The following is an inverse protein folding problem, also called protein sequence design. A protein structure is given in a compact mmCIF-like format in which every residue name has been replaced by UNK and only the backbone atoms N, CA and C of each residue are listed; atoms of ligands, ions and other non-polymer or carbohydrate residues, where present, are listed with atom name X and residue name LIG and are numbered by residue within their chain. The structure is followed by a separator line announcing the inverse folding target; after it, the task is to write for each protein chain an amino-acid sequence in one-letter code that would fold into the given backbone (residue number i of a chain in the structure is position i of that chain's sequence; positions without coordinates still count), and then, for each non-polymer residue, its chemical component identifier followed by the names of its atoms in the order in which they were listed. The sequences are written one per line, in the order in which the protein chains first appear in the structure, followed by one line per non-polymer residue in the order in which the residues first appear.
data_IF_452381207158
#
_entry.id   IF_452381207158
#
_cell.length_a   1.000
_cell.length_b   1.000
_cell.length_c   1.000
_cell.angle_alpha   90.00
_cell.angle_beta   90.00
_cell.angle_gamma   90.00
#
_symmetry.space_group_name_H-M   'P 1'
#
loop_
_entity.id
_entity.type
_entity.pdbx_description
1 polymer ?
#
# COMPACT_ATOMS: atom_id res chain seq x y z
N UNK A 1 -1.55 2.71 -11.26
CA UNK A 1 -1.39 2.06 -12.50
C UNK A 1 -0.89 1.52 -13.43
N UNK A 2 0.39 1.67 -12.79
CA UNK A 2 1.23 0.03 -13.17
C UNK A 2 0.83 -1.26 -12.69
N UNK A 3 0.13 -1.04 -11.30
CA UNK A 3 0.57 -2.58 -10.77
C UNK A 3 -1.57 -2.57 -11.35
N UNK A 4 -1.89 -2.39 -12.27
CA UNK A 4 -3.24 -2.50 -12.65
C UNK A 4 -3.08 -3.49 -14.18
N UNK A 5 -1.76 -2.24 -14.95
CA UNK A 5 -0.72 -3.16 -16.06
C UNK A 5 -0.04 -4.54 -15.77
N UNK A 6 0.37 -4.67 -14.71
CA UNK A 6 0.83 -6.14 -14.21
C UNK A 6 -0.05 -6.88 -14.34
N UNK A 7 -0.86 -6.49 -13.32
CA UNK A 7 -2.03 -6.98 -12.88
C UNK A 7 -2.59 -8.48 -14.27
N UNK A 8 -3.08 -7.08 -15.31
CA UNK A 8 -3.64 -7.47 -16.63
C UNK A 8 -2.91 -8.64 -17.62
N UNK A 9 -1.47 -8.20 -16.99
CA UNK A 9 -0.43 -8.78 -17.90
C UNK A 9 0.04 -10.25 -17.07
N UNK A 10 -0.36 -10.26 -15.59
CA UNK A 10 -0.24 -11.80 -14.78
C UNK A 10 -1.48 -12.56 -15.35
N UNK A 11 -2.68 -12.26 -15.71
CA UNK A 11 -3.84 -12.55 -16.12
C UNK A 11 -3.87 -13.25 -17.10
N UNK A 12 -2.48 -13.30 -18.24
CA UNK A 12 -2.30 -13.51 -19.97
C UNK A 12 -3.25 -12.92 -20.88
N UNK A 13 -4.39 -12.52 -20.20
CA UNK A 13 -5.31 -12.29 -21.46
C UNK A 13 -6.25 -11.40 -20.89
N UNK A 14 -6.35 -9.86 -21.49
CA UNK A 14 -6.86 -8.81 -20.69
C UNK A 14 -8.37 -8.96 -20.49
N UNK A 15 -9.01 -9.83 -21.26
CA UNK A 15 -10.51 -10.32 -21.17
C UNK A 15 -10.96 -10.41 -19.76
N UNK A 16 -10.16 -11.49 -19.71
CA UNK A 16 -10.06 -11.56 -17.59
C UNK A 16 -10.31 -10.85 -16.82
N UNK A 17 -9.67 -9.68 -16.93
CA UNK A 17 -9.54 -8.35 -16.14
C UNK A 17 -11.35 -8.01 -16.64
N UNK A 18 -11.52 -7.55 -16.88
CA UNK A 18 -13.24 -7.34 -17.92
C UNK A 18 -14.19 -8.00 -17.32
N UNK A 19 -13.92 -10.06 -17.49
CA UNK A 19 -14.96 -10.89 -17.20
C UNK A 19 -14.66 -10.66 -15.62
N UNK A 20 -14.21 -10.37 -14.99
CA UNK A 20 -13.68 -10.14 -13.55
C UNK A 20 -14.70 -8.83 -13.03
N UNK A 21 -14.74 -8.16 -13.73
CA UNK A 21 -15.49 -6.68 -13.02
C UNK A 21 -17.15 -6.88 -13.93
N UNK A 22 -17.54 -8.35 -14.09
CA UNK A 22 -19.09 -8.37 -14.44
C UNK A 22 -19.34 -8.57 -13.05
N UNK A 23 -19.08 -9.17 -12.50
CA UNK A 23 -19.91 -9.73 -10.71
C UNK A 23 -19.04 -8.71 -9.80
N UNK A 24 -19.69 -8.51 -9.06
CA UNK A 24 -19.94 -7.79 -7.50
C UNK A 24 -19.45 -8.74 -6.65
N UNK A 25 -19.13 -9.39 -6.13
CA UNK A 25 -18.55 -10.31 -4.83
C UNK A 25 -17.89 -9.87 -3.62
N UNK A 26 -18.84 -8.93 -2.79
CA UNK A 26 -18.50 -8.96 -1.17
C UNK A 26 -17.22 -9.68 -0.43
N UNK A 27 -17.84 -10.86 -0.50
CA UNK A 27 -17.41 -12.16 0.63
C UNK A 27 -16.09 -12.61 -0.83
N UNK A 28 -15.68 -11.56 -1.67
CA UNK A 28 -14.30 -12.48 -2.38
C UNK A 28 -13.45 -11.26 -2.35
N UNK A 29 -12.68 -11.53 -1.90
CA UNK A 29 -11.33 -10.35 -1.49
C UNK A 29 -10.69 -9.70 -3.50
N UNK A 30 -10.75 -10.71 -3.97
CA UNK A 30 -10.05 -10.75 -5.42
C UNK A 30 -11.32 -9.97 -6.33
N UNK A 31 -12.66 -10.39 -6.20
CA UNK A 31 -13.50 -9.40 -6.97
C UNK A 31 -13.54 -7.97 -6.62
N UNK A 32 -13.45 -7.95 -5.06
CA UNK A 32 -13.27 -6.44 -4.27
C UNK A 32 -12.00 -5.64 -4.81
N UNK A 33 -10.89 -6.49 -5.24
CA UNK A 33 -9.75 -6.07 -5.66
C UNK A 33 -9.72 -5.19 -6.79
N UNK A 34 -10.33 -5.97 -7.57
CA UNK A 34 -10.39 -5.22 -9.26
C UNK A 34 -11.47 -4.43 -9.28
N UNK A 35 -12.24 -4.38 -8.50
CA UNK A 35 -13.55 -3.21 -8.49
C UNK A 35 -12.49 -1.88 -7.91
N UNK A 36 -12.00 -2.02 -6.50
CA UNK A 36 -11.25 -1.30 -5.90
C UNK A 36 -9.96 -0.55 -7.28
N UNK A 37 -9.66 -1.84 -7.88
CA UNK A 37 -8.27 -1.13 -8.90
C UNK A 37 -8.99 -0.37 -10.40
N UNK A 38 -10.32 -0.71 -10.19
CA UNK A 38 -11.04 -0.23 -11.70
C UNK A 38 -11.78 1.35 -11.08
N UNK A 39 -11.63 1.72 -9.96
CA UNK A 39 -11.95 2.77 -9.65
C UNK A 39 -10.82 3.59 -9.40
N UNK A 40 -9.79 3.44 -8.75
CA UNK A 40 -8.76 3.83 -8.41
C UNK A 40 -7.79 4.25 -9.90
N UNK A 41 -7.48 3.50 -10.53
CA UNK A 41 -6.64 3.63 -11.41
C UNK A 41 -6.86 4.82 -12.53
N UNK A 42 -8.19 4.96 -12.89
CA UNK A 42 -8.80 5.84 -13.90
C UNK A 42 -8.38 7.46 -12.76
N UNK A 43 -8.85 7.35 -11.67
CA UNK A 43 -8.63 8.55 -10.51
C UNK A 43 -7.77 8.82 -10.63
N UNK A 44 -6.67 7.95 -10.21
CA UNK A 44 -4.64 8.36 -10.35
C UNK A 44 -4.41 8.88 -11.32
N UNK A 45 -4.70 8.41 -12.75
CA UNK A 45 -4.38 8.73 -14.21
C UNK A 45 -4.98 10.29 -14.38
N UNK A 46 -6.48 10.36 -14.17
CA UNK A 46 -7.41 11.74 -14.64
C UNK A 46 -6.00 12.34 -13.52
N UNK A 47 -6.33 12.48 -12.11
CA UNK A 47 -5.29 13.42 -11.74
C UNK A 47 -4.00 14.04 -11.70
N UNK A 48 -3.50 12.52 -12.30
CA UNK A 48 -1.42 12.43 -12.62
C UNK A 48 -1.65 13.65 -14.04
N UNK A 49 -2.66 13.30 -15.45
CA UNK A 49 -3.05 14.25 -16.27
C UNK A 49 -3.40 15.23 -16.20
N UNK A 50 -4.11 15.75 -15.26
CA UNK A 50 -5.02 17.02 -15.01
C UNK A 50 -3.29 17.82 -14.48
N UNK A 51 -2.69 17.45 -13.63
CA UNK A 51 -1.47 18.41 -13.33
C UNK A 51 -0.65 18.43 -13.79
N UNK A 52 -0.37 17.14 -14.65
CA UNK A 52 1.07 17.59 -16.12
C UNK A 52 0.11 18.91 -17.19
N UNK A 53 -1.03 18.32 -17.72
CA UNK A 53 -1.82 19.44 -18.49
C UNK A 53 -1.66 21.08 -17.87
N UNK A 54 -1.60 21.41 -16.92
CA UNK A 54 -1.98 22.67 -16.01
C UNK A 54 -3.45 22.97 -16.33
N UNK A 55 -4.19 21.99 -16.73
CA UNK A 55 -5.95 22.30 -16.76
C UNK A 55 -6.79 21.13 -16.18
N UNK A 56 -7.94 21.97 -16.16
CA UNK A 56 -9.00 21.35 -15.41
C UNK A 56 -8.92 20.64 -14.32
N UNK A 57 -8.28 21.91 -13.31
CA UNK A 57 -7.67 21.99 -12.07
C UNK A 57 -8.96 21.62 -10.58
N UNK A 58 -10.20 21.60 -11.49
CA UNK A 58 -11.32 21.20 -10.44
C UNK A 58 -11.67 19.57 -10.64
N UNK A 59 -11.62 19.46 -11.69
CA UNK A 59 -11.52 17.94 -12.53
C UNK A 59 -10.73 17.29 -11.61
N UNK A 60 -9.35 17.95 -11.73
CA UNK A 60 -7.82 17.14 -11.28
C UNK A 60 -7.93 16.92 -9.79
N UNK A 61 -8.48 17.93 -8.86
CA UNK A 61 -9.06 17.74 -7.54
C UNK A 61 -9.81 17.02 -6.92
N UNK A 62 -10.80 16.90 -7.45
CA UNK A 62 -12.02 15.99 -7.54
C UNK A 62 -11.22 14.75 -7.74
N UNK A 63 -10.49 14.22 -8.97
CA UNK A 63 -9.57 12.74 -8.98
C UNK A 63 -8.86 12.91 -8.17
N UNK A 64 -8.41 13.41 -7.49
CA UNK A 64 -7.58 13.26 -6.35
C UNK A 64 -8.11 12.79 -4.94
N UNK A 65 -9.43 13.52 -4.60
CA UNK A 65 -9.70 13.23 -3.39
C UNK A 65 -10.85 11.84 -3.51
N UNK A 66 -10.92 11.32 -4.77
CA UNK A 66 -11.86 9.78 -5.06
C UNK A 66 -10.30 9.34 -4.87
N UNK A 67 -9.48 9.29 -5.63
CA UNK A 67 -8.31 8.45 -5.37
C UNK A 67 -7.51 8.26 -4.06
N UNK A 68 -8.21 9.62 -3.08
CA UNK A 68 -7.61 9.48 -1.61
C UNK A 68 -8.38 9.01 -0.63
N UNK A 69 -9.73 8.53 -1.20
CA UNK A 69 -10.35 7.95 -0.23
C UNK A 69 -10.29 6.64 -0.50
N UNK A 70 -10.42 6.16 -1.75
CA UNK A 70 -10.26 4.49 -2.52
C UNK A 70 -8.51 3.85 -1.98
N UNK A 71 -7.42 5.48 -1.94
CA UNK A 71 -6.11 4.44 -1.65
C UNK A 71 -5.83 3.80 -0.62
N UNK A 72 -6.67 4.34 0.84
CA UNK A 72 -6.63 2.94 2.02
C UNK A 72 -7.20 1.71 1.73
N UNK A 73 -8.47 1.68 1.06
CA UNK A 73 -8.87 0.09 0.36
C UNK A 73 -7.63 -0.18 -0.40
N UNK A 74 -7.31 0.44 -1.33
CA UNK A 74 -6.16 -0.24 -2.19
C UNK A 74 -4.99 -0.50 -1.53
N UNK A 75 -4.75 0.06 -0.42
CA UNK A 75 -3.26 -0.25 0.38
C UNK A 75 -3.77 -1.41 0.96
N UNK A 76 -4.70 -1.59 1.43
CA UNK A 76 -4.83 -2.99 2.46
C UNK A 76 -5.79 -4.36 1.77
N UNK A 77 -6.09 -4.36 0.63
CA UNK A 77 -6.80 -5.46 -0.05
C UNK A 77 -5.82 -6.65 -0.21
N UNK A 78 -4.84 -6.27 -0.35
CA UNK A 78 -3.67 -7.38 -0.55
C UNK A 78 -3.40 -7.55 0.78
N UNK A 79 -3.32 -7.09 1.92
CA UNK A 79 -3.33 -7.84 3.04
C UNK A 79 -4.26 -8.56 3.61
N UNK A 80 -5.77 -8.08 2.85
CA UNK A 80 -6.69 -9.47 2.90
C UNK A 80 -6.65 -10.70 2.09
N UNK A 81 -6.48 -10.34 0.92
CA UNK A 81 -5.93 -11.65 0.26
C UNK A 81 -4.83 -12.57 1.13
N UNK A 82 -4.36 -12.25 1.60
CA UNK A 82 -2.74 -12.69 1.48
C UNK A 82 -3.20 -13.80 3.18
N UNK A 83 -4.14 -12.97 3.79
CA UNK A 83 -4.69 -13.04 5.43
C UNK A 83 -5.84 -14.51 4.79
N UNK A 84 -6.42 -14.43 3.74
CA UNK A 84 -7.43 -15.30 3.27
C UNK A 84 -7.06 -16.73 2.69
N UNK A 85 -5.28 -16.77 2.74
CA UNK A 85 -4.78 -18.49 2.11
C UNK A 85 -4.85 -19.06 3.78
N UNK A 86 -4.44 -20.57 3.50
CA UNK A 86 -4.30 -21.78 4.55
C UNK A 86 -2.90 -21.53 5.02
N UNK A 87 -2.30 -20.59 4.95
CA UNK A 87 -1.03 -20.69 5.33
C UNK A 87 -0.97 -19.67 7.07
N UNK A 88 -0.75 -20.45 8.07
CA UNK A 88 -1.24 -20.11 9.29
C UNK A 88 -0.52 -18.74 9.83
N UNK A 89 0.62 -18.14 9.44
CA UNK A 89 1.30 -16.98 9.99
C UNK A 89 0.59 -15.97 8.99
N UNK A 90 -0.23 -15.95 7.92
CA UNK A 90 -0.53 -15.09 7.15
C UNK A 90 -2.26 -14.84 7.89
N UNK A 91 -2.88 -16.40 7.86
CA UNK A 91 -4.55 -16.16 8.68
C UNK A 91 -4.70 -15.51 9.64
N UNK A 92 -3.35 -16.17 10.62
CA UNK A 92 -3.90 -15.61 12.08
C UNK A 92 -3.40 -14.14 12.52
N UNK A 93 -1.93 -13.66 11.53
CA UNK A 93 -2.14 -11.90 11.19
C UNK A 93 -3.42 -11.24 10.84
N UNK A 94 -4.74 -11.73 10.51
CA UNK A 94 -5.46 -10.99 9.66
C UNK A 94 -6.17 -9.77 10.53
N UNK A 95 -6.15 -9.35 11.63
CA UNK A 95 -6.70 -8.19 12.17
C UNK A 95 -5.95 -7.13 11.88
N UNK A 96 -4.51 -7.54 12.10
CA UNK A 96 -3.34 -6.20 12.12
C UNK A 96 -2.71 -6.17 10.68
N UNK A 97 -2.23 -7.39 9.92
CA UNK A 97 -1.90 -7.24 8.82
C UNK A 97 -2.43 -6.03 7.76
N UNK A 98 -3.91 -5.37 7.53
CA UNK A 98 -4.12 -4.25 7.19
C UNK A 98 -3.56 -3.31 7.10
N UNK A 99 -2.98 -2.78 8.73
CA UNK A 99 -2.65 -2.22 9.36
C UNK A 99 -1.06 -1.71 9.09
N UNK A 100 -0.10 -2.90 8.65
CA UNK A 100 1.17 -3.39 8.05
C UNK A 100 1.11 -2.79 6.76
N UNK A 101 0.21 -3.04 5.54
CA UNK A 101 -0.01 -2.89 4.83
C UNK A 101 -0.03 -1.62 4.07
N UNK A 102 -1.03 -0.90 5.05
CA UNK A 102 -1.16 0.40 5.16
C UNK A 102 0.26 1.17 5.53
N UNK A 103 0.81 0.72 6.53
CA UNK A 103 2.05 1.58 6.69
C UNK A 103 3.25 1.77 5.69
N UNK A 104 3.18 0.49 5.42
CA UNK A 104 4.30 0.18 4.21
C UNK A 104 3.93 0.66 3.00
N UNK A 105 2.67 1.16 2.86
CA UNK A 105 2.48 1.77 1.30
C UNK A 105 2.30 3.24 1.63
N UNK A 106 1.88 3.72 2.66
CA UNK A 106 2.29 5.11 3.18
C UNK A 106 3.88 5.51 3.05
N UNK A 107 4.91 4.26 3.71
CA UNK A 107 5.71 4.72 3.71
C UNK A 107 6.64 4.78 1.98
N UNK A 108 6.05 3.88 1.26
CA UNK A 108 6.71 3.56 -0.40
C UNK A 108 6.34 4.64 -1.05
N UNK A 109 4.72 5.19 -0.88
CA UNK A 109 4.43 6.67 -1.23
C UNK A 109 5.19 7.63 -0.95
N UNK A 110 5.36 7.65 0.50
CA UNK A 110 6.07 8.93 0.81
C UNK A 110 7.90 8.94 0.17
N UNK A 111 8.33 7.81 0.54
CA UNK A 111 9.70 7.68 -0.68
C UNK A 111 10.08 7.96 -1.51
N UNK A 112 9.38 7.69 -2.42
CA UNK A 112 8.87 8.15 -4.11
C UNK A 112 8.10 9.55 -3.65
N UNK A 113 7.33 9.97 -3.61
CA UNK A 113 7.36 11.28 -3.09
C UNK A 113 8.55 12.29 -2.68
N UNK A 114 9.16 11.90 -1.81
CA UNK A 114 10.64 12.40 -1.07
C UNK A 114 11.62 12.53 -2.23
N UNK A 115 11.77 11.16 -3.23
CA UNK A 115 12.51 11.21 -4.35
C UNK A 115 12.53 12.10 -5.28
N UNK A 116 10.79 12.53 -5.87
CA UNK A 116 10.69 12.61 -6.71
C UNK A 116 9.84 14.40 -6.94
N UNK A 117 9.48 14.89 -5.76
CA UNK A 117 8.87 16.53 -5.56
C UNK A 117 10.03 17.35 -4.86
N UNK A 118 9.93 18.44 -5.19
CA UNK A 118 10.51 20.27 -5.12
C UNK A 118 10.08 19.86 -3.42
N UNK A 119 11.95 19.74 -2.90
CA UNK A 119 12.34 20.11 -1.55
C UNK A 119 11.34 20.98 -0.89
N UNK A 120 11.08 22.03 -1.86
CA UNK A 120 9.97 23.01 -0.83
C UNK A 120 8.09 22.20 -0.29
N UNK A 121 8.16 21.21 -1.26
CA UNK A 121 6.91 20.94 -0.84
C UNK A 121 7.22 19.19 -0.58
N UNK A 122 7.79 18.90 0.34
CA UNK A 122 8.17 18.16 0.88
C UNK A 122 7.42 17.20 2.06
N UNK A 123 6.83 18.33 2.83
CA UNK A 123 6.90 18.34 4.29
C UNK A 123 5.51 17.20 4.42
N UNK A 124 4.59 17.18 3.64
CA UNK A 124 3.49 16.04 4.05
C UNK A 124 4.17 14.75 3.67
N UNK A 125 4.99 14.47 2.79
CA UNK A 125 5.81 12.92 2.57
C UNK A 125 6.63 12.78 3.65
N UNK A 126 7.26 13.91 4.01
CA UNK A 126 8.15 13.17 5.58
C UNK A 126 7.26 12.77 6.51
N UNK A 127 5.92 13.59 6.73
CA UNK A 127 4.90 13.47 8.10
C UNK A 127 4.54 11.84 7.72
N UNK A 128 4.29 11.46 6.26
CA UNK A 128 3.76 10.16 5.45
C UNK A 128 4.70 9.16 6.12
N UNK A 129 5.95 9.58 5.39
CA UNK A 129 7.08 8.47 5.76
C UNK A 129 6.83 7.92 7.50
N UNK A 130 7.47 9.01 8.39
CA UNK A 130 7.02 8.76 9.63
C UNK A 130 6.15 8.01 10.40
N UNK A 131 4.66 8.17 9.92
CA UNK A 131 3.71 8.06 9.94
C UNK A 131 3.52 6.60 9.83
N UNK A 132 3.63 6.37 8.26
CA UNK A 132 3.86 4.85 8.01
C UNK A 132 5.02 4.10 8.78
N UNK A 133 6.11 4.14 9.26
CA UNK A 133 7.00 3.21 9.33
C UNK A 133 6.49 2.81 11.22
N UNK A 134 5.45 4.49 12.15
CA UNK A 134 5.51 3.57 13.31
C UNK A 134 3.91 2.77 12.87
N UNK A 135 3.20 2.74 12.19
CA UNK A 135 1.84 2.36 11.66
C UNK A 135 2.24 0.82 11.57
N UNK A 136 3.27 0.52 10.57
CA UNK A 136 4.34 -0.36 10.56
C UNK A 136 4.41 -1.47 11.04
N UNK A 137 5.49 -0.65 11.62
CA UNK A 137 6.08 -1.55 13.07
C UNK A 137 5.54 -1.60 14.39
N UNK A 138 4.46 -0.45 14.94
CA UNK A 138 3.42 -0.89 15.85
C UNK A 138 2.38 -2.06 15.53
N UNK A 139 1.93 -2.44 14.24
CA UNK A 139 1.22 -2.76 14.29
C UNK A 139 1.63 -4.48 14.06
N UNK A 140 3.02 -4.61 12.97
CA UNK A 140 3.59 -5.81 13.29
C UNK A 140 4.18 -6.53 14.55
N UNK A 141 4.63 -5.48 15.28
CA UNK A 141 4.23 -6.03 16.97
C UNK A 141 3.45 -6.53 17.39
N UNK A 142 2.72 -5.89 17.51
CA UNK A 142 1.16 -6.31 18.18
C UNK A 142 0.78 -7.53 17.27
N UNK A 143 0.96 -7.57 15.97
CA UNK A 143 0.56 -8.83 15.56
C UNK A 143 1.88 -10.18 15.78
N UNK A 144 3.01 -9.76 15.73
CA UNK A 144 3.76 -10.92 16.35
C UNK A 144 2.97 -11.17 17.79
N UNK A 145 3.30 -10.73 18.86
CA UNK A 145 2.55 -10.42 20.02
C UNK A 145 1.28 -11.33 20.07
N UNK A 146 0.50 -11.37 19.70
CA UNK A 146 -1.06 -12.26 19.42
C UNK A 146 -1.08 -13.25 18.62
N UNK A 147 0.70 -13.46 17.96
CA UNK A 147 -0.04 -15.25 16.97
C UNK A 147 0.48 -16.24 17.51
N UNK A 148 0.99 -16.36 18.87
CA UNK A 148 1.56 -17.26 19.44
C UNK A 148 2.14 -18.26 18.49
N UNK A 149 2.13 -19.42 18.35
CA UNK A 149 3.32 -20.46 17.44
C UNK A 149 3.20 -20.24 16.19
N UNK A 150 2.45 -19.67 15.68
CA UNK A 150 2.38 -19.14 13.80
C UNK A 150 3.29 -18.05 13.62
N UNK A 151 3.80 -17.35 14.89
CA UNK A 151 4.70 -16.34 14.76
C UNK A 151 6.03 -16.81 14.86
N UNK A 152 6.28 -17.66 15.13
CA UNK A 152 7.61 -18.80 15.02
C UNK A 152 8.79 -18.61 13.75
N UNK A 153 7.75 -18.82 12.54
CA UNK A 153 8.68 -18.29 11.06
C UNK A 153 8.86 -16.98 11.04
N UNK A 154 8.52 -16.27 11.91
CA UNK A 154 8.92 -14.65 11.75
C UNK A 154 10.32 -14.81 12.56
N UNK A 155 10.85 -15.47 13.79
CA UNK A 155 11.43 -15.87 14.45
C UNK A 155 12.99 -16.44 13.96
N UNK A 156 13.01 -17.26 13.06
CA UNK A 156 13.80 -18.14 12.63
C UNK A 156 14.26 -18.06 10.79
N UNK A 157 15.83 -18.82 10.69
CA UNK A 157 15.84 -18.48 9.22
C UNK A 157 16.30 -17.26 8.39
N UNK A 158 16.08 -17.99 7.49
CA UNK A 158 16.30 -16.72 6.32
C UNK A 158 14.94 -15.13 6.30
N UNK A 159 13.69 -15.60 7.20
CA UNK A 159 12.40 -14.74 6.86
C UNK A 159 13.11 -14.02 8.42
N UNK A 160 13.33 -14.23 9.28
CA UNK A 160 14.27 -13.58 10.17
C UNK A 160 15.10 -12.12 9.91
N UNK A 161 15.69 -12.34 8.70
CA UNK A 161 16.79 -12.05 8.35
C UNK A 161 16.11 -10.84 7.28
N UNK A 162 15.45 -11.16 6.54
CA UNK A 162 14.46 -10.25 5.81
C UNK A 162 13.69 -9.61 6.40
N UNK A 163 12.85 -10.15 7.46
CA UNK A 163 12.58 -8.77 8.27
C UNK A 163 13.32 -7.87 9.20
N UNK A 164 14.32 -8.11 9.73
CA UNK A 164 15.17 -7.22 10.32
C UNK A 164 15.52 -6.19 9.61
N UNK A 165 15.87 -6.70 8.29
CA UNK A 165 16.45 -6.23 7.28
C UNK A 165 15.49 -5.19 6.67
N UNK A 166 14.29 -5.41 6.62
CA UNK A 166 12.84 -4.32 6.32
C UNK A 166 12.81 -3.46 7.28
N UNK A 167 12.57 -4.10 8.97
CA UNK A 167 12.38 -3.18 9.71
C UNK A 167 13.60 -1.87 9.60
N UNK A 168 14.61 -2.07 9.44
CA UNK A 168 15.86 -1.36 9.20
C UNK A 168 15.86 -0.27 8.54
N UNK A 169 15.21 -0.93 7.22
CA UNK A 169 15.08 0.11 5.91
C UNK A 169 13.81 1.58 6.25
N UNK A 170 12.62 0.45 6.83
CA UNK A 170 11.79 1.41 7.41
C UNK A 170 11.81 2.06 8.61
N UNK A 171 12.72 1.86 9.54
CA UNK A 171 13.08 2.77 10.58
C UNK A 171 14.25 3.74 10.03
N UNK A 172 15.03 3.51 9.11
CA UNK A 172 16.51 4.10 8.66
C UNK A 172 15.51 5.38 7.52
N UNK A 173 14.85 4.86 6.92
CA UNK A 173 13.90 5.49 5.68
C UNK A 173 12.90 6.94 6.58
N UNK A 174 12.35 6.46 7.56
CA UNK A 174 11.77 7.71 8.05
C UNK A 174 13.06 8.13 8.95
N UNK A 175 13.97 7.77 9.35
CA UNK A 175 14.96 8.89 9.73
C UNK A 175 15.73 9.90 8.98
N UNK A 176 15.93 9.33 7.77
CA UNK A 176 16.33 10.34 6.88
C UNK A 176 15.18 10.96 6.54
N UNK A 177 14.11 10.71 6.47
CA UNK A 177 13.01 11.41 5.67
C UNK A 177 13.22 13.12 6.93
N UNK A 178 13.07 12.62 8.19
CA UNK A 178 12.92 13.70 9.34
C UNK A 178 14.52 14.52 9.54
N UNK A 179 15.69 13.52 9.01
CA UNK A 179 16.94 14.26 8.54
C UNK A 179 17.01 15.26 7.52
N UNK A 180 16.35 14.89 6.49
CA UNK A 180 16.19 15.86 5.55
C UNK A 180 15.43 17.10 5.66
N UNK A 181 14.67 17.30 6.56
CA UNK A 181 14.00 18.45 7.08
C UNK A 181 14.68 19.49 8.15
N UNK A 182 15.88 19.32 8.46
CA UNK A 182 16.86 19.62 9.35
C UNK A 182 18.31 20.85 8.54
N UNK A 183 18.00 20.16 7.35
CA UNK A 183 18.63 21.54 6.03
C UNK A 183 18.09 21.80 5.54
#
# INVERSE_FOLDING_TARGET
TLSLGALVHDLGRPARFVNMLRVFKPTSPMSMGSWLLAGYAPLTMAAAAADVVGRYRLVGAGATAGAAVLGPAVATYTAVLLADTAVPSWHEGYRELPFVFAGSAAGAAAGLALACAPVAQTGPARRMAVLGAVLETVAFRRMKRGMGLSAEPFGQGRAHQLLRAAESLTVGGAALAVGAALR
#
